data_IF_362223403921
#
_entry.id   IF_362223403921
#
_cell.length_a   1.000
_cell.length_b   1.000
_cell.length_c   1.000
_cell.angle_alpha   90.00
_cell.angle_beta   90.00
_cell.angle_gamma   90.00
#
_symmetry.space_group_name_H-M   'P 1'
#
loop_
_entity.id
_entity.type
_entity.pdbx_description
1 polymer ?
#
# COMPACT_ATOMS: atom_id res chain seq x y z
N UNK A 1 9.62 -16.52 -8.89
CA UNK A 1 9.53 -15.96 -7.44
C UNK A 1 10.46 -15.19 -6.98
N UNK A 2 10.57 -14.02 -6.89
CA UNK A 2 11.74 -13.40 -5.97
C UNK A 2 11.80 -12.66 -5.17
N UNK A 3 11.93 -13.52 -4.00
CA UNK A 3 11.67 -12.95 -2.79
C UNK A 3 12.66 -13.03 -2.16
N UNK A 4 13.04 -11.57 -1.58
CA UNK A 4 14.86 -11.03 -0.98
C UNK A 4 14.33 -10.82 0.41
N UNK A 5 15.79 -11.85 1.26
CA UNK A 5 15.66 -11.33 2.89
C UNK A 5 16.73 -10.78 3.44
N UNK A 6 16.51 -9.66 4.00
CA UNK A 6 17.78 -8.83 4.27
C UNK A 6 18.10 -8.68 5.82
N UNK A 7 18.98 -8.17 6.19
CA UNK A 7 19.21 -7.89 7.68
C UNK A 7 19.63 -6.65 7.60
N UNK A 8 18.76 -6.05 8.41
CA UNK A 8 19.58 -4.33 8.88
C UNK A 8 20.27 -4.39 9.88
N UNK A 9 21.48 -4.37 9.80
CA UNK A 9 22.68 -4.43 10.97
C UNK A 9 22.80 -5.31 11.95
N UNK A 10 22.25 -6.75 11.13
CA UNK A 10 22.08 -8.11 11.78
C UNK A 10 22.81 -9.02 10.59
N UNK A 11 22.85 -10.21 10.30
CA UNK A 11 23.58 -11.11 9.48
C UNK A 11 21.97 -12.34 10.09
N UNK A 12 21.24 -12.43 8.77
CA UNK A 12 20.10 -13.31 8.49
C UNK A 12 20.87 -14.72 7.87
N UNK A 13 20.72 -15.71 9.16
CA UNK A 13 20.98 -16.96 8.67
C UNK A 13 20.16 -17.84 7.54
N UNK A 14 20.90 -18.69 6.93
CA UNK A 14 20.02 -19.77 6.13
C UNK A 14 18.95 -19.97 6.45
N UNK A 15 18.93 -20.16 7.85
CA UNK A 15 17.13 -21.21 8.28
C UNK A 15 16.19 -19.84 8.38
N UNK A 16 16.37 -18.71 8.65
CA UNK A 16 15.80 -17.83 8.96
C UNK A 16 15.15 -17.61 7.62
N UNK A 17 16.05 -17.25 6.70
CA UNK A 17 15.79 -16.86 5.44
C UNK A 17 14.42 -17.81 4.72
N UNK A 18 15.38 -19.27 4.86
CA UNK A 18 14.28 -20.49 3.92
C UNK A 18 12.80 -20.26 5.04
N UNK A 19 12.88 -20.40 6.07
CA UNK A 19 11.49 -20.20 6.93
C UNK A 19 10.62 -18.84 7.11
N UNK A 20 10.72 -18.03 6.43
CA UNK A 20 10.52 -16.78 6.01
C UNK A 20 10.43 -17.25 4.79
N UNK A 21 10.99 -17.43 3.80
CA UNK A 21 10.51 -17.74 1.84
C UNK A 21 9.48 -18.70 2.12
N UNK A 22 9.70 -19.85 3.30
CA UNK A 22 8.51 -20.80 3.46
C UNK A 22 6.75 -20.21 3.89
N UNK A 23 7.26 -19.88 4.97
CA UNK A 23 6.01 -18.90 5.61
C UNK A 23 5.13 -17.95 4.55
N UNK A 24 5.70 -17.31 3.96
CA UNK A 24 5.60 -15.94 3.13
C UNK A 24 4.87 -16.51 2.14
N UNK A 25 5.60 -17.88 0.96
CA UNK A 25 5.03 -18.29 -0.06
C UNK A 25 3.65 -19.33 0.36
N UNK A 26 3.79 -20.07 1.59
CA UNK A 26 2.20 -20.62 1.99
C UNK A 26 1.06 -19.83 1.94
N UNK A 27 1.65 -18.41 2.55
CA UNK A 27 0.59 -17.46 2.89
C UNK A 27 -0.20 -16.86 1.75
N UNK A 28 0.91 -16.79 0.83
CA UNK A 28 0.57 -15.75 -0.82
C UNK A 28 -0.30 -17.04 -1.80
N UNK A 29 0.24 -18.43 -1.40
CA UNK A 29 -0.28 -19.41 -2.33
C UNK A 29 -1.63 -19.60 -1.76
N UNK A 30 -1.95 -19.62 -0.52
CA UNK A 30 -3.34 -19.74 -0.39
C UNK A 30 -4.46 -18.97 -0.84
N UNK A 31 -4.28 -17.84 -0.56
CA UNK A 31 -4.92 -16.41 -0.90
C UNK A 31 -4.99 -16.19 -2.14
N UNK A 32 -3.79 -16.22 -3.28
CA UNK A 32 -3.72 -15.25 -4.60
C UNK A 32 -2.86 -16.65 -5.27
N UNK A 33 -3.59 -16.18 -6.50
CA UNK A 33 -2.94 -17.52 -7.63
C UNK A 33 -2.03 -16.81 -8.39
N UNK A 34 -1.80 -15.40 -8.56
CA UNK A 34 -0.26 -14.80 -9.64
C UNK A 34 0.48 -14.60 -8.79
N UNK A 35 1.72 -14.42 -9.81
CA UNK A 35 2.44 -13.82 -9.33
C UNK A 35 2.75 -13.07 -7.96
N UNK A 36 4.05 -13.19 -7.47
CA UNK A 36 4.26 -12.25 -6.03
C UNK A 36 6.22 -12.05 -6.74
N UNK A 37 6.10 -10.83 -5.85
CA UNK A 37 7.71 -10.64 -5.72
C UNK A 37 7.45 -9.67 -4.41
N UNK A 38 8.68 -9.58 -3.39
CA UNK A 38 9.22 -8.52 -2.25
C UNK A 38 10.10 -8.95 -1.87
N UNK A 39 10.04 -8.34 -0.41
CA UNK A 39 11.20 -8.67 0.36
C UNK A 39 10.75 -8.28 1.98
N UNK A 40 11.75 -9.04 2.42
CA UNK A 40 11.64 -8.92 3.86
C UNK A 40 12.88 -8.09 5.05
N UNK A 41 12.50 -7.26 5.33
CA UNK A 41 13.90 -6.76 6.15
C UNK A 41 13.58 -7.00 7.53
N UNK A 42 14.54 -7.40 8.30
CA UNK A 42 14.96 -8.05 9.68
C UNK A 42 15.79 -7.01 10.00
N UNK A 43 15.58 -6.12 11.62
CA UNK A 43 16.61 -5.19 12.23
C UNK A 43 16.34 -5.51 13.50
N UNK A 44 17.11 -4.83 14.33
CA UNK A 44 17.30 -4.85 15.37
C UNK A 44 16.70 -3.77 15.84
N UNK A 45 15.69 -3.75 16.62
CA UNK A 45 15.28 -2.40 17.53
C UNK A 45 14.74 -2.34 18.79
N UNK A 46 15.74 -1.70 19.68
CA UNK A 46 15.37 -1.66 21.39
C UNK A 46 15.59 -3.08 21.88
N UNK A 47 14.92 -3.81 22.20
CA UNK A 47 15.53 -4.94 23.41
C UNK A 47 14.70 -5.96 22.35
N UNK A 48 14.63 -5.76 20.95
CA UNK A 48 13.68 -6.85 20.11
C UNK A 48 14.47 -6.34 18.55
N UNK A 49 13.96 -7.76 17.98
CA UNK A 49 14.00 -7.69 16.50
C UNK A 49 12.20 -7.12 15.39
N UNK A 50 12.31 -6.13 14.24
CA UNK A 50 11.64 -5.82 13.88
C UNK A 50 11.53 -6.54 12.49
N UNK A 51 10.15 -6.72 11.81
CA UNK A 51 10.39 -7.71 10.46
C UNK A 51 9.66 -6.29 9.90
N UNK A 52 9.88 -6.02 8.69
CA UNK A 52 9.06 -5.46 7.99
C UNK A 52 9.07 -6.31 6.28
N UNK A 53 7.77 -6.47 6.01
CA UNK A 53 7.70 -7.53 5.00
C UNK A 53 6.75 -6.57 3.66
N UNK A 54 7.39 -6.57 3.07
CA UNK A 54 6.90 -5.45 1.57
C UNK A 54 6.99 -6.79 0.40
N UNK A 55 5.18 -7.55 0.05
CA UNK A 55 4.98 -8.01 -1.28
C UNK A 55 4.35 -7.23 -2.34
N UNK A 56 4.70 -7.24 -3.49
CA UNK A 56 4.11 -7.02 -4.43
C UNK A 56 3.43 -7.98 -5.67
N UNK A 57 2.14 -7.95 -5.43
CA UNK A 57 1.32 -9.10 -6.05
C UNK A 57 0.77 -8.18 -7.50
N UNK A 58 1.36 -9.11 -8.90
CA UNK A 58 0.74 -9.04 -9.80
C UNK A 58 1.33 -7.22 -10.35
N UNK A 59 2.43 -6.29 -9.76
CA UNK A 59 2.92 -5.19 -10.35
C UNK A 59 1.74 -4.08 -9.64
N UNK A 60 0.29 -4.26 -9.50
CA UNK A 60 -0.08 -3.41 -8.82
C UNK A 60 -0.53 -3.53 -7.60
N UNK A 61 -0.67 -4.52 -6.80
CA UNK A 61 -1.03 -4.71 -5.44
C UNK A 61 0.65 -4.71 -4.44
N UNK A 62 0.69 -3.69 -3.76
CA UNK A 62 1.26 -3.52 -2.58
C UNK A 62 1.07 -4.00 -1.56
N UNK A 63 1.37 -4.88 -0.60
CA UNK A 63 1.13 -5.37 0.90
C UNK A 63 2.24 -4.93 1.81
N UNK A 64 2.24 -4.40 3.08
CA UNK A 64 3.72 -4.06 3.78
C UNK A 64 2.87 -4.77 5.15
N UNK A 65 3.56 -5.18 5.48
CA UNK A 65 3.20 -5.17 7.15
C UNK A 65 4.25 -5.15 8.25
N UNK A 66 4.25 -4.80 9.45
CA UNK A 66 5.72 -5.25 9.92
C UNK A 66 5.61 -5.76 11.40
N UNK A 67 6.33 -6.45 11.60
CA UNK A 67 5.99 -6.72 13.18
C UNK A 67 7.28 -6.97 14.17
N UNK A 68 7.17 -6.04 15.77
CA UNK A 68 8.20 -6.55 16.65
C UNK A 68 7.88 -7.43 17.78
N UNK A 69 9.19 -8.41 17.97
CA UNK A 69 9.35 -9.44 18.79
C UNK A 69 10.48 -9.66 19.65
N UNK A 70 10.36 -10.20 20.38
CA UNK A 70 11.69 -10.61 21.29
C UNK A 70 12.67 -11.11 20.65
N UNK A 71 12.52 -12.16 19.35
CA UNK A 71 13.50 -12.92 18.69
C UNK A 71 13.18 -12.39 17.15
N UNK A 72 14.23 -13.11 16.67
CA UNK A 72 13.87 -12.78 15.14
C UNK A 72 13.29 -13.63 14.26
N UNK A 73 12.73 -14.98 14.72
CA UNK A 73 11.86 -15.73 14.46
C UNK A 73 10.63 -15.37 14.39
N UNK A 74 10.22 -15.00 15.98
CA UNK A 74 8.57 -14.50 16.59
C UNK A 74 8.40 -13.42 15.25
N UNK A 75 9.05 -12.55 15.64
CA UNK A 75 8.88 -10.81 14.46
C UNK A 75 8.47 -11.28 12.93
N UNK A 76 9.17 -12.35 12.55
CA UNK A 76 9.18 -12.92 11.22
C UNK A 76 7.69 -13.61 10.93
N UNK A 77 7.54 -14.64 11.87
CA UNK A 77 6.24 -14.91 12.01
C UNK A 77 5.19 -14.45 12.03
N UNK A 78 4.97 -13.56 13.16
CA UNK A 78 4.08 -12.43 13.30
C UNK A 78 4.02 -11.31 11.84
N UNK A 79 4.89 -11.21 11.47
CA UNK A 79 4.98 -10.23 10.12
C UNK A 79 4.21 -11.07 8.77
N UNK A 80 4.57 -12.31 8.66
CA UNK A 80 4.04 -12.91 7.93
C UNK A 80 2.48 -13.46 8.34
N UNK A 81 1.91 -13.77 9.38
CA UNK A 81 0.60 -13.20 9.95
C UNK A 81 -0.41 -12.08 9.43
N UNK A 82 0.68 -10.97 9.58
CA UNK A 82 0.11 -10.17 9.32
C UNK A 82 -0.19 -9.82 7.87
N UNK A 83 0.47 -10.35 6.92
CA UNK A 83 0.52 -10.49 5.70
C UNK A 83 -0.48 -11.37 5.40
N UNK A 84 -0.77 -12.86 5.73
CA UNK A 84 -1.96 -13.39 5.54
C UNK A 84 -3.39 -13.09 5.69
N UNK A 85 -3.60 -11.98 7.20
CA UNK A 85 -4.77 -11.82 7.59
C UNK A 85 -4.97 -10.60 6.35
N UNK A 86 -4.20 -9.26 5.91
CA UNK A 86 -4.38 -8.75 4.64
C UNK A 86 -4.57 -9.15 3.12
N UNK A 87 -3.78 -10.61 2.91
CA UNK A 87 -4.55 -11.05 1.91
C UNK A 87 -5.98 -12.14 1.68
N UNK A 88 -6.06 -12.51 2.97
CA UNK A 88 -7.15 -12.60 3.43
C UNK A 88 -8.65 -12.18 3.03
N UNK A 89 -8.49 -10.55 3.90
CA UNK A 89 -9.11 -9.51 3.77
C UNK A 89 -9.77 -9.16 2.30
N UNK A 90 -8.36 -9.39 1.50
CA UNK A 90 -8.25 -9.01 -0.11
C UNK A 90 -9.18 -10.16 -0.64
N UNK A 91 -9.03 -11.42 -0.52
CA UNK A 91 -9.69 -12.87 -1.06
C UNK A 91 -11.73 -12.28 -0.91
N UNK A 92 -11.54 -11.91 0.37
CA UNK A 92 -13.12 -11.77 0.71
C UNK A 92 -13.79 -10.77 0.00
N UNK A 93 -13.16 -9.43 0.18
CA UNK A 93 -13.72 -8.62 -0.81
C UNK A 93 -13.90 -8.37 -2.60
N UNK A 94 -12.79 -9.41 -2.92
CA UNK A 94 -13.02 -9.45 -4.29
C UNK A 94 -14.23 -10.05 -4.51
N UNK A 95 -14.57 -11.04 -3.93
CA UNK A 95 -15.87 -11.94 -4.49
C UNK A 95 -17.03 -10.60 -3.41
N UNK A 96 -16.65 -10.37 -2.84
CA UNK A 96 -18.06 -9.57 -2.29
C UNK A 96 -18.31 -8.69 -3.37
N UNK A 97 -17.44 -8.26 -3.94
CA UNK A 97 -17.29 -7.18 -5.23
C UNK A 97 -17.71 -7.70 -6.34
N UNK A 98 -16.89 -9.03 -7.20
CA UNK A 98 -17.54 -9.00 -8.56
C UNK A 98 -19.47 -9.98 -7.50
N UNK A 99 -20.00 -10.31 -6.89
CA UNK A 99 -21.47 -10.76 -6.24
C UNK A 99 -22.31 -9.38 -5.95
N UNK A 100 -21.89 -8.28 -6.43
CA UNK A 100 -22.17 -6.86 -5.93
C UNK A 100 -22.16 -6.62 -7.79
N UNK A 101 -21.03 -6.98 -8.53
CA UNK A 101 -21.49 -6.91 -10.56
C UNK A 101 -22.78 -7.80 -10.90
N UNK A 102 -22.49 -9.18 -10.34
CA UNK A 102 -23.15 -10.11 -10.62
C UNK A 102 -24.80 -9.78 -10.38
N UNK A 103 -25.10 -8.93 -9.14
CA UNK A 103 -26.35 -8.93 -9.19
C UNK A 103 -26.81 -7.52 -9.53
N UNK A 104 -26.17 -6.72 -9.71
CA UNK A 104 -26.26 -5.68 -9.94
C UNK A 104 -26.72 -5.23 -11.79
N UNK A 105 -26.60 -6.21 -12.74
CA UNK A 105 -26.92 -6.61 -14.09
C UNK A 105 -28.03 -5.97 -14.68
N UNK A 106 -28.65 -5.08 -14.41
CA UNK A 106 -29.97 -4.67 -14.28
C UNK A 106 -30.22 -3.05 -14.47
N UNK A 107 -29.12 -2.84 -14.24
CA UNK A 107 -28.94 -1.24 -14.07
C UNK A 107 -27.88 -0.58 -15.14
N UNK A 108 -27.71 -0.49 -16.08
CA UNK A 108 -26.91 0.23 -17.04
C UNK A 108 -25.75 -0.33 -17.74
N UNK A 109 -26.78 -0.93 -19.22
CA UNK A 109 -26.11 -1.01 -20.23
C UNK A 109 -25.17 0.26 -20.54
N UNK A 110 -24.28 0.45 -20.41
CA UNK A 110 -23.85 1.49 -20.88
C UNK A 110 -22.25 1.94 -20.53
N UNK A 111 -21.23 0.33 -20.11
CA UNK A 111 -19.79 0.78 -19.88
C UNK A 111 -18.70 -0.45 -20.74
N UNK A 112 -19.91 -1.45 -21.59
CA UNK A 112 -18.59 -1.44 -22.10
C UNK A 112 -17.96 -1.41 -23.65
N UNK A 113 -17.00 -0.91 -23.13
CA UNK A 113 -15.56 -1.00 -24.25
C UNK A 113 -14.73 -0.87 -23.46
N UNK A 114 -14.20 -0.83 -22.76
CA UNK A 114 -13.00 0.04 -21.95
C UNK A 114 -11.66 -1.31 -21.32
N UNK A 115 -12.19 -2.20 -21.29
CA UNK A 115 -11.46 -3.24 -20.85
C UNK A 115 -10.65 -3.64 -21.66
N UNK A 116 -10.12 -3.08 -22.89
CA UNK A 116 -8.76 -3.09 -23.54
C UNK A 116 -8.16 -1.81 -23.93
N UNK A 117 -8.49 -0.58 -23.51
CA UNK A 117 -7.95 0.51 -23.31
C UNK A 117 -7.00 0.61 -21.89
N UNK A 118 -5.86 0.64 -21.79
CA UNK A 118 -4.84 0.43 -20.55
C UNK A 118 -5.44 1.71 -19.99
N UNK A 119 -5.81 1.39 -18.61
CA UNK A 119 -6.05 2.63 -17.68
C UNK A 119 -5.04 3.46 -17.55
N UNK A 120 -5.08 4.47 -18.45
CA UNK A 120 -4.42 5.40 -17.81
C UNK A 120 -3.95 6.26 -16.83
N UNK A 121 -2.81 5.57 -16.35
CA UNK A 121 -2.57 5.67 -14.80
C UNK A 121 -1.62 6.76 -15.39
N UNK A 122 -1.48 8.51 -14.34
CA UNK A 122 -1.19 9.51 -14.65
C UNK A 122 0.10 9.20 -13.55
N UNK A 123 1.24 9.74 -14.27
CA UNK A 123 2.62 10.01 -13.88
C UNK A 123 2.32 11.16 -12.91
N UNK A 124 2.73 11.33 -11.55
CA UNK A 124 3.33 12.63 -11.00
C UNK A 124 4.69 12.98 -10.39
N UNK A 125 5.01 13.96 -10.18
CA UNK A 125 6.16 14.25 -9.34
C UNK A 125 6.20 13.73 -7.95
N UNK A 126 6.72 13.46 -7.18
CA UNK A 126 6.63 12.94 -5.41
C UNK A 126 8.16 13.72 -4.98
N UNK A 127 7.98 14.37 -4.58
CA UNK A 127 8.86 14.87 -3.53
C UNK A 127 8.89 14.43 -2.16
N UNK A 128 10.21 13.93 -1.65
CA UNK A 128 10.28 13.72 0.03
C UNK A 128 10.77 15.12 0.52
N UNK A 129 10.67 15.49 1.65
CA UNK A 129 10.77 16.55 2.06
C UNK A 129 11.52 16.04 3.43
N UNK A 130 12.14 16.98 4.27
CA UNK A 130 13.18 16.95 5.30
C UNK A 130 12.06 17.28 6.16
N UNK A 131 11.68 16.47 7.37
CA UNK A 131 10.80 16.74 8.58
C UNK A 131 11.77 18.00 9.57
N UNK A 132 11.35 18.97 9.83
CA UNK A 132 11.64 19.58 11.00
C UNK A 132 12.52 19.00 11.90
N UNK A 133 13.38 19.25 12.61
CA UNK A 133 14.49 18.99 13.53
C UNK A 133 13.56 19.09 14.83
N UNK A 134 13.16 18.24 15.48
CA UNK A 134 12.79 18.00 16.93
C UNK A 134 13.73 18.74 18.13
N UNK A 135 14.74 19.20 18.26
CA UNK A 135 15.91 19.05 18.90
C UNK A 135 16.19 20.41 19.03
N UNK A 136 15.67 21.73 18.80
CA UNK A 136 16.28 22.98 18.52
C UNK A 136 15.13 23.87 19.19
N UNK A 137 15.31 24.12 20.43
CA UNK A 137 14.73 25.19 21.05
C UNK A 137 15.18 26.65 20.50
N UNK A 138 15.25 26.84 19.48
CA UNK A 138 15.90 27.85 18.65
C UNK A 138 14.66 28.46 17.78
N UNK A 139 13.95 29.75 17.80
CA UNK A 139 12.55 30.20 17.24
C UNK A 139 13.04 30.34 15.79
N UNK A 140 12.79 29.40 15.44
CA UNK A 140 13.09 28.81 13.96
C UNK A 140 11.92 29.62 12.45
N UNK A 141 12.42 31.01 12.84
CA UNK A 141 11.56 32.07 11.79
C UNK A 141 11.13 31.87 10.79
N UNK A 142 12.08 30.98 10.10
CA UNK A 142 12.32 30.76 8.37
C UNK A 142 12.10 29.13 8.28
N UNK A 143 10.93 28.33 8.32
CA UNK A 143 11.16 26.86 8.06
C UNK A 143 10.84 26.91 6.38
N UNK A 144 12.71 26.58 6.00
CA UNK A 144 12.51 26.14 4.40
C UNK A 144 12.61 24.85 4.13
N UNK A 145 11.89 24.05 3.79
CA UNK A 145 11.76 22.79 3.54
C UNK A 145 12.60 22.57 2.16
N UNK A 146 13.59 21.49 2.57
CA UNK A 146 14.43 21.45 2.05
C UNK A 146 14.32 19.43 1.08
N UNK A 147 14.19 20.04 -0.22
CA UNK A 147 14.09 18.74 -1.12
C UNK A 147 15.09 17.41 -0.67
N UNK A 148 14.83 16.52 -0.53
CA UNK A 148 15.72 15.66 0.14
C UNK A 148 15.99 13.89 -1.01
N UNK A 149 14.50 14.00 -1.39
CA UNK A 149 14.24 13.22 -3.29
C UNK A 149 13.53 13.59 -3.82
N UNK A 150 13.54 13.36 -5.33
CA UNK A 150 12.57 13.71 -6.18
C UNK A 150 12.20 12.30 -6.63
N UNK A 151 11.23 11.66 -6.85
CA UNK A 151 10.61 10.82 -7.57
C UNK A 151 9.04 10.99 -8.29
N UNK A 152 8.74 9.55 -9.12
CA UNK A 152 7.65 9.73 -9.98
C UNK A 152 6.85 8.61 -9.13
N UNK A 153 5.59 9.39 -8.93
CA UNK A 153 4.52 8.51 -8.33
C UNK A 153 3.54 8.18 -10.01
N UNK A 154 2.60 6.95 -9.54
CA UNK A 154 1.91 6.92 -10.53
C UNK A 154 0.31 6.91 -9.88
N UNK A 155 -0.53 7.80 -10.17
CA UNK A 155 -1.81 8.21 -10.00
C UNK A 155 -3.04 6.93 -10.83
N UNK A 156 -3.28 5.89 -9.69
CA UNK A 156 -4.53 4.85 -10.28
C UNK A 156 -5.72 5.15 -10.38
N UNK A 157 -6.30 5.05 -11.84
CA UNK A 157 -7.51 5.18 -11.78
C UNK A 157 -8.41 4.50 -11.28
N UNK A 158 -9.12 4.49 -10.24
CA UNK A 158 -9.73 3.89 -9.03
C UNK A 158 -11.37 4.46 -9.20
N UNK A 159 -12.27 3.46 -8.71
CA UNK A 159 -13.70 3.79 -8.14
C UNK A 159 -13.67 4.31 -6.35
N UNK A 160 -14.73 4.83 -5.93
CA UNK A 160 -14.25 5.18 -4.63
C UNK A 160 -14.15 3.34 -3.52
N UNK A 161 -14.45 2.54 -4.01
CA UNK A 161 -14.75 1.52 -3.46
C UNK A 161 -13.36 0.59 -3.65
N UNK A 162 -12.54 0.87 -5.38
CA UNK A 162 -11.42 0.29 -5.22
C UNK A 162 -10.36 0.99 -4.43
N UNK A 163 -10.33 2.52 -4.49
CA UNK A 163 -9.41 3.02 -3.31
C UNK A 163 -9.16 2.81 -2.20
N UNK A 164 -11.02 2.68 -1.44
CA UNK A 164 -10.86 2.32 -0.13
C UNK A 164 -10.07 0.59 -0.27
N UNK A 165 -10.41 -0.11 -0.92
CA UNK A 165 -10.01 -1.23 -0.57
C UNK A 165 -8.41 -1.66 -0.65
N UNK A 166 -7.90 -0.57 -1.84
CA UNK A 166 -6.22 -0.25 -1.61
C UNK A 166 -5.46 -0.11 -0.42
N UNK A 167 -5.78 1.51 -0.05
CA UNK A 167 -5.77 2.19 1.25
C UNK A 167 -5.59 0.94 2.29
N UNK A 168 -6.57 0.18 2.69
CA UNK A 168 -7.08 -0.96 3.74
C UNK A 168 -5.54 -2.08 3.55
N UNK A 169 -5.64 -2.95 2.36
CA UNK A 169 -5.19 -3.75 1.96
C UNK A 169 -3.05 -2.86 2.31
N UNK A 170 -2.52 -1.83 1.81
CA UNK A 170 -1.79 -1.68 2.02
C UNK A 170 -1.41 -0.93 3.00
N UNK A 171 -2.41 -0.46 3.73
CA UNK A 171 -2.32 0.01 5.34
C UNK A 171 -1.57 1.62 5.39
N UNK A 172 -1.43 2.09 4.70
CA UNK A 172 -0.92 3.45 4.02
C UNK A 172 -2.18 4.70 4.93
N UNK A 173 -1.83 5.57 5.60
CA UNK A 173 -3.04 6.66 6.05
C UNK A 173 -3.35 7.05 5.00
N UNK A 174 -2.76 7.41 3.78
CA UNK A 174 -4.03 7.91 3.26
C UNK A 174 -3.13 7.88 1.64
N UNK A 175 -4.17 7.95 0.82
CA UNK A 175 -4.24 7.62 -0.84
C UNK A 175 -4.60 8.86 -1.74
N UNK A 176 -3.85 9.11 -2.55
CA UNK A 176 -4.13 10.35 -3.72
C UNK A 176 -4.71 8.98 -4.90
N UNK A 177 -5.69 9.24 -5.56
CA UNK A 177 -6.11 8.54 -6.88
C UNK A 177 -6.90 9.55 -8.21
N UNK A 178 -7.17 8.97 -9.49
CA UNK A 178 -8.18 9.60 -9.73
C UNK A 178 -9.47 8.75 -10.14
N UNK A 179 -10.44 9.52 -9.88
CA UNK A 179 -11.79 8.69 -9.77
C UNK A 179 -12.07 8.20 -11.35
N UNK A 180 -12.40 7.04 -11.24
CA UNK A 180 -13.00 6.05 -12.33
C UNK A 180 -13.48 6.86 -13.13
N UNK A 181 -14.91 7.68 -12.28
CA UNK A 181 -16.01 8.35 -13.34
C UNK A 181 -16.03 9.43 -14.03
N UNK A 182 -15.45 10.42 -13.35
CA UNK A 182 -15.35 11.69 -13.67
C UNK A 182 -13.78 12.33 -13.75
N UNK A 183 -12.91 11.39 -13.61
CA UNK A 183 -11.04 11.33 -13.66
C UNK A 183 -10.00 12.72 -13.13
N UNK A 184 -11.11 13.17 -11.86
CA UNK A 184 -10.63 14.20 -11.11
C UNK A 184 -10.02 13.48 -10.07
N UNK A 185 -9.00 14.28 -9.55
CA UNK A 185 -7.97 13.89 -8.42
C UNK A 185 -8.91 13.81 -7.23
N UNK A 186 -8.63 12.60 -6.70
CA UNK A 186 -9.35 12.44 -4.99
C UNK A 186 -8.04 11.97 -4.10
N UNK A 187 -8.64 12.45 -2.86
CA UNK A 187 -8.17 11.48 -1.51
C UNK A 187 -8.84 10.71 -0.43
N UNK A 188 -8.41 9.84 -0.36
CA UNK A 188 -9.06 9.09 0.56
C UNK A 188 -7.80 8.91 1.82
N UNK A 189 -8.44 9.23 3.00
CA UNK A 189 -7.64 8.48 4.34
C UNK A 189 -8.32 8.42 5.64
N UNK A 190 -7.45 7.52 6.25
CA UNK A 190 -7.43 7.38 7.75
C UNK A 190 -8.14 7.85 8.66
N UNK A 191 -9.42 8.36 8.95
CA UNK A 191 -9.49 8.59 10.17
C UNK A 191 -9.03 8.28 11.47
N UNK A 192 -8.95 9.12 12.74
CA UNK A 192 -8.28 8.74 14.05
C UNK A 192 -9.50 7.54 14.43
N UNK A 193 -10.74 7.84 14.27
CA UNK A 193 -12.21 7.33 14.82
C UNK A 193 -11.73 5.93 13.67
N UNK A 194 -11.20 5.35 13.02
CA UNK A 194 -11.27 4.14 12.36
C UNK A 194 -12.33 3.90 10.92
N UNK A 195 -12.49 5.08 10.86
CA UNK A 195 -13.41 5.09 9.22
C UNK A 195 -12.40 5.80 8.17
N UNK A 196 -12.86 5.74 6.82
CA UNK A 196 -12.00 6.24 5.98
C UNK A 196 -13.13 7.60 5.64
N UNK A 197 -12.04 9.05 5.44
CA UNK A 197 -12.28 9.97 4.81
C UNK A 197 -12.42 10.03 3.51
N UNK A 198 -12.79 10.74 2.52
CA UNK A 198 -12.90 11.23 0.72
C UNK A 198 -12.78 12.74 0.84
N UNK A 199 -12.49 13.18 -0.12
CA UNK A 199 -12.48 14.15 -0.51
C UNK A 199 -12.58 14.21 -2.19
N UNK A 200 -13.58 14.71 -2.58
CA UNK A 200 -13.86 14.79 -3.96
C UNK A 200 -13.37 16.55 -3.95
N UNK A 201 -12.20 17.24 -4.81
CA UNK A 201 -12.10 18.21 -4.99
C UNK A 201 -13.24 19.11 -6.50
N UNK A 202 -13.82 19.79 -6.22
CA UNK A 202 -14.56 20.52 -7.90
C UNK A 202 -13.53 20.87 -8.98
N UNK A 203 -13.84 20.57 -9.98
CA UNK A 203 -13.29 21.00 -10.77
C UNK A 203 -12.67 22.64 -10.38
N UNK A 204 -11.70 22.74 -10.74
CA UNK A 204 -11.15 24.90 -10.47
C UNK A 204 -10.92 25.07 -11.71
N UNK A 205 -12.20 25.85 -12.79
CA UNK A 205 -11.44 26.39 -13.67
C UNK A 205 -10.70 27.00 -13.52
N UNK A 206 -9.86 27.12 -14.58
CA UNK A 206 -8.49 27.63 -14.41
C UNK A 206 -8.69 29.19 -14.96
N UNK A 207 -9.79 29.82 -15.02
CA UNK A 207 -9.90 30.96 -15.38
C UNK A 207 -10.94 31.70 -15.05
N UNK A 208 -10.83 32.16 -12.90
CA UNK A 208 -10.89 32.64 -11.91
C UNK A 208 -10.19 33.54 -12.15
N UNK A 209 -9.68 34.61 -12.52
CA UNK A 209 -8.65 35.72 -12.00
C UNK A 209 -9.68 36.88 -13.47
#
# INVERSE_FOLDING_TARGET
>A
MQFRVSGRNIDVGEALRARINARVAEATAKYFDGGFSGHVTIGKEGFGFRTECVIHLDSVIVLEADALAADAYASADRAAVHIEKRLRRYKRRLKDHQAARSNGQDRHEQASDDAASGRAAIEAPSYVIAAPAHDSDEDVTEWNPVIIAESTTTLKRLSVSEAVMELDMTGVPAMVFRHAGHGRVNLIYRRADGHIGWIDPPTVDANAH
#
